data_IF_616262339966
#
_entry.id   IF_616262339966
#
_cell.length_a   1.000
_cell.length_b   1.000
_cell.length_c   1.000
_cell.angle_alpha   90.00
_cell.angle_beta   90.00
_cell.angle_gamma   90.00
#
_symmetry.space_group_name_H-M   'P 1'
#
loop_
_entity.id
_entity.type
_entity.pdbx_description
1 polymer ?
#
# COMPACT_ATOMS: atom_id res chain seq x y z
N UNK A 1 -35.89 -11.72 -23.77
CA UNK A 1 -34.85 -12.33 -24.00
C UNK A 1 -33.81 -11.55 -22.82
N UNK A 2 -33.39 -13.17 -21.94
CA UNK A 2 -31.92 -12.27 -21.25
C UNK A 2 -30.77 -12.73 -21.34
N UNK A 3 -30.65 -11.58 -21.67
CA UNK A 3 -28.95 -11.41 -22.19
C UNK A 3 -27.75 -10.93 -21.03
N UNK A 4 -26.95 -12.09 -20.68
CA UNK A 4 -26.41 -11.83 -19.55
C UNK A 4 -24.88 -10.70 -19.68
N UNK A 5 -25.02 -10.01 -18.52
CA UNK A 5 -23.65 -9.13 -17.98
C UNK A 5 -23.56 -9.64 -16.74
N UNK A 6 -22.97 -10.44 -15.52
CA UNK A 6 -22.98 -11.08 -14.70
C UNK A 6 -21.27 -10.46 -14.15
N UNK A 7 -20.47 -9.47 -14.29
CA UNK A 7 -19.23 -9.35 -13.65
C UNK A 7 -18.87 -7.97 -13.21
N UNK A 8 -19.54 -6.82 -13.49
CA UNK A 8 -19.17 -5.43 -13.28
C UNK A 8 -19.20 -4.98 -11.59
N UNK A 9 -18.07 -4.48 -11.47
CA UNK A 9 -17.84 -4.18 -9.78
C UNK A 9 -19.19 -2.64 -9.98
N UNK A 10 -20.01 -2.53 -8.64
CA UNK A 10 -20.52 -1.35 -8.55
C UNK A 10 -19.65 -0.18 -8.45
N UNK A 11 -20.05 0.70 -8.48
CA UNK A 11 -19.76 1.86 -7.67
C UNK A 11 -19.59 1.90 -5.95
N UNK A 12 -20.44 1.42 -5.28
CA UNK A 12 -20.82 1.54 -4.13
C UNK A 12 -19.71 0.19 -3.16
N UNK A 13 -19.83 -1.03 -4.20
CA UNK A 13 -18.19 -2.42 -3.47
C UNK A 13 -17.23 -1.69 -4.20
N UNK A 14 -16.95 -1.04 -5.28
CA UNK A 14 -15.52 -0.29 -5.31
C UNK A 14 -15.63 1.01 -3.57
N UNK A 15 -16.07 1.57 -3.97
CA UNK A 15 -15.99 2.73 -2.97
C UNK A 15 -15.79 2.16 -1.47
N UNK A 16 -16.54 0.71 -0.99
CA UNK A 16 -16.47 0.08 0.20
C UNK A 16 -14.75 -0.68 0.14
N UNK A 17 -14.23 -0.90 -0.61
CA UNK A 17 -12.84 -1.71 -0.77
C UNK A 17 -11.71 -0.36 -0.47
N UNK A 18 -12.14 1.01 -1.40
CA UNK A 18 -11.60 2.15 -1.05
C UNK A 18 -11.47 2.53 0.43
N UNK A 19 -13.04 2.84 1.59
CA UNK A 19 -12.85 3.24 2.43
C UNK A 19 -11.91 1.72 3.32
N UNK A 20 -12.44 0.89 2.72
CA UNK A 20 -11.69 -0.22 4.10
C UNK A 20 -10.08 -0.71 3.94
N UNK A 21 -9.44 0.48 3.13
CA UNK A 21 -8.32 0.68 2.56
C UNK A 21 -7.90 1.69 3.56
N UNK A 22 -8.38 2.89 3.59
CA UNK A 22 -7.86 3.48 4.31
C UNK A 22 -8.37 3.68 5.77
N UNK A 23 -9.40 3.21 6.53
CA UNK A 23 -10.20 2.85 7.63
C UNK A 23 -9.59 1.91 8.32
N UNK A 24 -8.91 0.45 7.79
CA UNK A 24 -9.40 -0.99 8.17
C UNK A 24 -10.47 -1.13 8.16
N UNK A 25 -10.53 -3.26 8.34
CA UNK A 25 -11.40 -3.71 8.66
C UNK A 25 -11.12 -4.79 9.46
N UNK A 26 -12.11 -5.74 9.23
CA UNK A 26 -12.34 -6.85 10.84
C UNK A 26 -11.13 -7.77 10.36
N UNK A 27 -10.61 -8.32 9.32
CA UNK A 27 -8.95 -8.92 9.05
C UNK A 27 -8.26 -7.86 9.31
N UNK A 28 -7.92 -6.96 8.52
CA UNK A 28 -6.76 -5.57 8.59
C UNK A 28 -7.37 -4.22 9.31
N UNK A 29 -6.82 -4.02 10.66
CA UNK A 29 -7.71 -3.57 11.23
C UNK A 29 -7.15 -2.40 11.22
N UNK A 30 -5.78 -1.85 11.27
CA UNK A 30 -4.84 -0.84 10.80
C UNK A 30 -5.17 -0.51 8.93
N UNK A 31 -5.51 0.39 9.13
CA UNK A 31 -5.83 1.35 7.59
C UNK A 31 -4.49 1.93 7.33
N UNK A 32 -4.52 2.52 6.02
CA UNK A 32 -3.06 3.38 5.51
C UNK A 32 -3.65 5.02 6.05
N UNK A 33 -4.62 5.17 6.78
CA UNK A 33 -4.27 6.09 7.99
C UNK A 33 -3.74 6.26 8.71
N UNK A 34 -3.55 5.10 9.63
CA UNK A 34 -3.06 4.54 10.68
C UNK A 34 -1.53 4.69 10.91
N UNK A 35 -1.14 3.85 9.21
CA UNK A 35 0.54 3.80 8.70
C UNK A 35 0.51 5.32 9.02
N UNK A 36 0.14 6.22 7.68
CA UNK A 36 0.37 7.55 8.04
C UNK A 36 0.54 8.29 9.17
N UNK A 37 -0.32 7.66 10.27
CA UNK A 37 -0.61 8.76 11.35
C UNK A 37 0.77 8.66 11.89
N UNK A 38 1.15 7.07 12.51
CA UNK A 38 2.38 6.63 12.71
C UNK A 38 3.62 7.55 12.28
N UNK A 39 3.92 7.06 11.39
CA UNK A 39 5.07 8.05 10.62
C UNK A 39 4.95 9.09 10.67
N UNK A 40 4.13 9.80 10.96
CA UNK A 40 4.61 11.36 10.92
C UNK A 40 4.42 11.90 12.62
N UNK A 41 3.72 10.78 13.40
CA UNK A 41 4.46 11.13 14.73
C UNK A 41 5.38 10.90 14.76
N UNK A 42 6.49 10.11 14.41
CA UNK A 42 7.47 9.72 14.99
C UNK A 42 8.95 11.17 14.10
N UNK A 43 8.22 11.91 13.00
CA UNK A 43 9.21 12.79 12.33
C UNK A 43 8.73 13.83 13.05
N UNK A 44 10.27 14.60 13.73
CA UNK A 44 10.40 15.15 14.65
C UNK A 44 10.54 17.10 13.58
N UNK A 45 11.34 16.74 12.83
CA UNK A 45 11.58 17.80 11.00
C UNK A 45 10.38 18.07 10.70
N UNK A 46 9.96 19.25 11.20
CA UNK A 46 8.54 19.51 9.97
C UNK A 46 8.44 19.76 8.41
N UNK A 47 9.55 20.08 7.65
CA UNK A 47 9.65 19.94 6.41
C UNK A 47 9.42 18.79 6.24
N UNK A 48 10.45 17.84 6.39
CA UNK A 48 10.27 16.27 6.10
C UNK A 48 9.16 15.48 6.12
N UNK A 49 8.18 16.22 7.44
CA UNK A 49 6.83 15.63 8.09
C UNK A 49 5.95 15.96 7.03
N UNK A 50 6.06 17.17 6.65
CA UNK A 50 5.17 17.23 5.25
C UNK A 50 5.37 17.15 4.23
N UNK A 51 6.59 16.69 3.59
CA UNK A 51 7.15 16.08 2.14
C UNK A 51 6.68 14.39 2.50
N UNK A 52 6.62 13.88 3.64
CA UNK A 52 6.23 12.37 3.87
C UNK A 52 4.78 12.47 3.71
N UNK A 53 3.95 13.47 4.31
CA UNK A 53 2.47 13.64 4.39
C UNK A 53 1.73 13.17 2.76
N UNK A 54 2.86 14.51 2.18
CA UNK A 54 2.32 14.61 0.84
C UNK A 54 2.41 13.30 -0.25
N UNK A 55 3.78 13.02 0.20
CA UNK A 55 3.70 11.38 -0.66
C UNK A 55 2.93 10.14 0.00
N UNK A 56 2.47 10.32 0.92
CA UNK A 56 2.06 9.24 1.84
C UNK A 56 0.22 9.81 1.04
N UNK A 57 -0.21 10.57 0.98
CA UNK A 57 -1.34 11.07 0.37
C UNK A 57 -1.37 10.34 -0.65
N UNK A 58 -0.55 11.04 -1.89
CA UNK A 58 -0.79 10.19 -3.40
C UNK A 58 -0.05 8.72 -3.85
N UNK A 59 0.52 8.77 -2.84
CA UNK A 59 0.37 7.05 -2.86
C UNK A 59 -0.34 6.26 -2.01
N UNK A 60 -1.71 6.69 -1.33
CA UNK A 60 -2.65 6.13 -0.60
C UNK A 60 -3.74 6.14 -2.12
N UNK A 61 -3.80 7.27 -2.83
CA UNK A 61 -4.59 7.56 -3.62
C UNK A 61 -4.15 6.24 -5.04
N UNK A 62 -3.39 6.33 -4.93
CA UNK A 62 -3.02 5.25 -6.19
C UNK A 62 -2.92 3.73 -5.93
N UNK A 63 -2.66 3.38 -5.04
CA UNK A 63 -2.56 1.50 -4.26
C UNK A 63 -4.58 1.89 -4.05
N UNK A 64 -4.77 2.60 -3.56
CA UNK A 64 -6.27 2.33 -3.23
C UNK A 64 -7.56 2.43 -4.70
N UNK A 65 -7.02 3.02 -5.50
CA UNK A 65 -7.62 3.14 -6.54
C UNK A 65 -7.82 1.88 -7.50
N UNK A 66 -6.48 1.34 -7.67
CA UNK A 66 -5.77 -0.07 -8.14
C UNK A 66 -6.51 -1.25 -7.10
N UNK A 67 -6.07 -1.27 -6.17
CA UNK A 67 -6.68 -2.78 -5.15
C UNK A 67 -8.29 -2.37 -4.93
N UNK A 68 -8.74 -1.59 -4.75
CA UNK A 68 -10.73 -1.61 -4.83
C UNK A 68 -10.69 -2.02 -5.82
N UNK A 69 -10.32 -2.08 -6.95
CA UNK A 69 -11.04 -2.89 -8.44
C UNK A 69 -11.09 -4.16 -8.15
N UNK A 70 -12.24 -5.17 -9.09
CA UNK A 70 -12.55 -6.18 -8.79
C UNK A 70 -11.43 -7.01 -9.06
N UNK A 71 -10.93 -8.61 -8.50
CA UNK A 71 -9.58 -9.23 -8.53
C UNK A 71 -9.42 -9.48 -9.72
N UNK A 72 -10.55 -9.78 -10.97
CA UNK A 72 -10.30 -10.09 -12.37
C UNK A 72 -9.62 -8.76 -13.18
N UNK A 73 -9.19 -7.71 -12.78
CA UNK A 73 -8.86 -6.66 -13.19
C UNK A 73 -7.73 -5.64 -12.42
N UNK A 74 -7.76 -5.73 -11.14
CA UNK A 74 -6.51 -5.14 -10.77
C UNK A 74 -5.15 -5.89 -10.88
N UNK A 75 -3.87 -5.04 -10.68
CA UNK A 75 -2.69 -5.35 -10.74
C UNK A 75 -2.26 -5.53 -8.88
N UNK A 76 -2.65 -4.79 -8.30
CA UNK A 76 -2.41 -4.61 -6.61
C UNK A 76 -3.22 -5.50 -6.17
N UNK A 77 -2.72 -6.14 -5.23
CA UNK A 77 -3.35 -6.90 -4.34
C UNK A 77 -3.44 -6.99 -2.92
N UNK A 78 -4.01 -7.83 -2.17
CA UNK A 78 -3.62 -7.54 -0.69
C UNK A 78 -2.02 -8.18 -0.73
N UNK A 79 -1.47 -9.03 -1.07
CA UNK A 79 0.21 -9.17 -0.53
C UNK A 79 0.68 -7.96 -0.57
N UNK A 80 0.37 -7.07 -1.90
CA UNK A 80 1.53 -6.38 -2.39
C UNK A 80 1.24 -4.52 -0.99
N UNK A 81 -0.18 -4.62 -0.70
CA UNK A 81 -0.31 -3.96 0.30
C UNK A 81 -0.05 -4.05 2.05
N UNK A 82 0.39 -5.33 2.01
CA UNK A 82 0.76 -5.96 3.33
C UNK A 82 2.69 -5.78 3.37
N UNK A 83 3.32 -6.20 2.45
CA UNK A 83 4.48 -5.87 2.12
C UNK A 83 4.61 -4.77 2.10
N UNK A 84 4.11 -3.64 1.34
CA UNK A 84 4.36 -2.19 1.81
C UNK A 84 4.06 -1.60 2.63
N UNK A 85 2.84 -1.88 3.36
CA UNK A 85 2.47 -1.76 4.86
C UNK A 85 3.40 -2.40 5.79
N UNK A 86 4.03 -3.06 5.99
CA UNK A 86 4.88 -4.10 6.71
C UNK A 86 6.97 -3.10 6.74
N UNK A 87 7.08 -2.59 4.94
CA UNK A 87 8.28 -1.48 4.65
C UNK A 87 8.24 -0.66 5.52
N UNK A 88 7.02 -0.02 5.30
CA UNK A 88 7.16 1.14 6.02
C UNK A 88 7.17 1.17 7.50
N UNK A 89 6.27 0.82 7.94
CA UNK A 89 6.77 0.37 9.68
C UNK A 89 7.68 0.08 10.31
N UNK A 90 8.73 -0.73 9.28
CA UNK A 90 10.15 -1.24 9.57
C UNK A 90 10.90 0.15 9.23
N UNK A 91 10.51 0.98 8.38
CA UNK A 91 11.52 2.44 7.90
C UNK A 91 11.68 3.47 8.88
N UNK A 92 10.78 3.31 9.47
CA UNK A 92 10.66 3.82 11.31
C UNK A 92 11.64 3.80 12.22
N UNK A 93 12.24 2.35 12.35
CA UNK A 93 13.53 2.01 13.13
C UNK A 93 14.80 2.37 12.42
N UNK A 94 14.64 2.42 11.11
CA UNK A 94 16.12 2.42 10.27
C UNK A 94 16.26 3.88 9.75
N UNK A 95 15.33 4.86 10.04
CA UNK A 95 15.05 6.02 9.83
C UNK A 95 15.25 6.41 7.62
N UNK A 96 14.74 5.60 7.67
CA UNK A 96 14.63 5.04 5.90
C UNK A 96 13.58 5.48 5.30
N UNK A 97 12.47 5.90 6.19
CA UNK A 97 10.88 6.29 5.57
C UNK A 97 11.21 6.92 4.19
N UNK A 98 11.67 8.14 3.59
CA UNK A 98 11.77 8.85 2.65
C UNK A 98 12.19 8.01 1.47
N UNK A 99 13.10 6.78 1.29
CA UNK A 99 13.60 6.01 0.84
C UNK A 99 12.62 4.60 0.35
N UNK A 100 11.85 4.32 1.31
CA UNK A 100 11.10 3.55 1.24
C UNK A 100 9.58 4.01 0.32
N UNK A 101 9.22 5.42 0.74
CA UNK A 101 7.75 5.92 0.23
C UNK A 101 8.28 6.22 -1.05
N UNK A 102 9.51 6.23 -1.79
CA UNK A 102 10.24 6.39 -3.24
C UNK A 102 10.28 5.04 -3.85
N UNK A 103 10.61 4.23 -3.15
CA UNK A 103 10.75 2.41 -3.62
C UNK A 103 9.17 1.73 -4.03
N UNK A 104 8.33 2.39 -2.94
CA UNK A 104 7.03 1.88 -2.93
C UNK A 104 6.03 2.61 -4.21
N UNK A 105 6.42 3.97 -4.40
CA UNK A 105 6.08 4.84 -5.34
C UNK A 105 6.28 4.17 -7.07
N UNK A 106 7.32 3.51 -6.57
CA UNK A 106 8.09 3.08 -8.40
C UNK A 106 7.78 1.95 -8.84
N UNK A 107 7.29 0.91 -7.40
CA UNK A 107 6.75 -0.02 -7.47
C UNK A 107 5.23 -0.03 -8.00
N UNK A 108 4.63 0.72 -7.06
CA UNK A 108 2.54 1.13 -7.73
C UNK A 108 3.16 1.45 -9.49
N UNK A 109 3.19 2.71 -9.72
CA UNK A 109 3.91 3.13 -11.07
C UNK A 109 4.34 1.79 -12.00
N UNK A 110 5.24 0.43 -11.74
CA UNK A 110 5.63 0.15 -12.63
C UNK A 110 4.23 -1.16 -12.48
N UNK A 111 4.14 -1.42 -11.84
CA UNK A 111 2.22 -2.21 -11.72
C UNK A 111 1.46 -2.00 -12.47
N UNK A 112 1.37 -0.73 -12.25
CA UNK A 112 0.06 -0.26 -12.64
C UNK A 112 0.57 0.10 -14.48
N UNK A 113 1.45 0.35 -14.63
CA UNK A 113 1.88 0.62 -16.01
C UNK A 113 2.41 -0.80 -16.71
N UNK A 114 2.36 -2.05 -15.83
CA UNK A 114 2.74 -3.54 -16.23
C UNK A 114 4.50 -3.30 -16.98
N UNK A 115 4.75 -2.46 -16.43
CA UNK A 115 6.08 -2.84 -16.78
C UNK A 115 7.15 -3.71 -15.58
N UNK A 116 6.63 -4.32 -14.86
CA UNK A 116 6.84 -5.32 -13.96
C UNK A 116 5.98 -6.73 -13.61
N UNK A 117 6.10 -8.07 -13.01
CA UNK A 117 5.09 -8.67 -12.78
C UNK A 117 4.83 -8.52 -11.42
N UNK A 118 3.23 -8.89 -10.95
CA UNK A 118 2.97 -8.73 -9.40
C UNK A 118 3.95 -9.76 -8.56
N UNK A 119 4.59 -10.73 -9.63
CA UNK A 119 5.01 -11.91 -8.06
C UNK A 119 6.35 -11.20 -8.22
N UNK A 120 6.98 -9.87 -8.36
CA UNK A 120 8.27 -9.52 -8.26
C UNK A 120 8.21 -8.48 -6.85
N UNK A 121 7.55 -8.11 -6.07
CA UNK A 121 6.97 -8.03 -4.92
C UNK A 121 7.18 -9.03 -4.18
N UNK A 122 8.60 -8.75 -3.58
CA UNK A 122 8.57 -9.74 -2.58
C UNK A 122 9.03 -8.90 -0.91
N UNK A 123 8.82 -9.67 0.16
CA UNK A 123 9.08 -9.10 1.52
C UNK A 123 10.71 -8.62 0.92
N UNK A 124 11.84 -9.43 0.25
CA UNK A 124 12.97 -8.88 0.28
C UNK A 124 13.46 -8.23 -0.93
N UNK A 125 12.53 -7.22 -1.46
CA UNK A 125 12.25 -6.17 -2.19
C UNK A 125 13.04 -5.15 -1.40
N UNK A 126 12.55 -4.80 0.15
CA UNK A 126 12.83 -3.71 0.90
C UNK A 126 13.95 -3.89 1.93
N UNK A 127 13.74 -5.47 2.76
CA UNK A 127 14.69 -5.56 3.29
C UNK A 127 15.43 -7.01 3.18
N UNK A 128 16.64 -7.49 3.60
CA UNK A 128 16.72 -8.58 3.71
C UNK A 128 16.35 -9.76 3.89
N UNK A 129 16.37 -10.97 3.78
CA UNK A 129 15.68 -12.00 4.77
C UNK A 129 16.07 -11.95 6.02
N UNK A 130 17.35 -12.02 6.59
CA UNK A 130 17.88 -12.11 7.89
C UNK A 130 17.23 -10.98 8.61
N UNK A 131 17.17 -9.97 7.86
CA UNK A 131 16.13 -8.45 8.95
C UNK A 131 14.35 -8.42 8.52
N UNK A 132 14.22 -9.41 8.06
CA UNK A 132 12.48 -9.89 8.08
C UNK A 132 11.94 -10.50 9.52
N UNK A 133 13.08 -11.51 9.68
CA UNK A 133 12.65 -12.75 10.68
C UNK A 133 13.79 -12.15 11.90
N UNK A 134 14.41 -11.12 12.32
CA UNK A 134 14.93 -10.54 13.43
C UNK A 134 13.57 -10.10 14.41
N UNK A 135 12.68 -9.44 14.43
CA UNK A 135 11.25 -8.77 14.79
C UNK A 135 10.68 -10.00 15.17
N UNK A 136 10.58 -11.49 15.67
CA UNK A 136 10.22 -12.72 15.95
C UNK A 136 11.14 -13.51 16.96
N UNK A 137 11.56 -12.09 17.77
CA UNK A 137 12.24 -12.94 19.28
C UNK A 137 12.14 -11.69 20.37
#
# INVERSE_FOLDING_TARGET
GVTDSGNSQTLDQYLTWVIRFYHGWELYPSGWNNIKQDLLFRIKDQALAKEVKDKMDDLGLSISREWAKNNDTRVINTRHVSIWGNALLKSLQQGETLEIIERITADVHDLVGKKISADVITENRFYAEEDIFKDVN
#
